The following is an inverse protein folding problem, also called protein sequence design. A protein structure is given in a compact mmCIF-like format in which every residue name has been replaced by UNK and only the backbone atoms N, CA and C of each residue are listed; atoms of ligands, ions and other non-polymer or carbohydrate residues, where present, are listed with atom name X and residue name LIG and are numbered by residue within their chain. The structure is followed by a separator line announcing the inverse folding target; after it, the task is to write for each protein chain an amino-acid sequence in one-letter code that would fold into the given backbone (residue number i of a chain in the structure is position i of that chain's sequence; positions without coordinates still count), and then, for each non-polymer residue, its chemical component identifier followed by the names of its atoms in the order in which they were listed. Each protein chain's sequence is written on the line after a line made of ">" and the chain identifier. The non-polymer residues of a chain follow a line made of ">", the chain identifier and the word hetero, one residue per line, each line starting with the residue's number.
data_IF_852856940314
#
_entry.id   IF_852856940314
#
_cell.length_a   1.000
_cell.length_b   1.000
_cell.length_c   1.000
_cell.angle_alpha   90.00
_cell.angle_beta   90.00
_cell.angle_gamma   90.00
#
_symmetry.space_group_name_H-M   'P 1'
#
loop_
_entity.id
_entity.type
_entity.pdbx_description
1 polymer ?
#
# COMPACT_ATOMS: atom_id res chain seq x y z
N UNK A 1 -11.17 -6.40 16.82
CA UNK A 1 -9.95 -5.50 16.41
C UNK A 1 -8.96 -6.38 15.92
N UNK A 2 -8.33 -6.20 14.97
CA UNK A 2 -7.42 -7.44 14.34
C UNK A 2 -5.75 -7.10 14.96
N UNK A 3 -5.02 -8.03 14.76
CA UNK A 3 -3.94 -8.23 15.25
C UNK A 3 -3.12 -6.69 14.43
N UNK A 4 -2.20 -6.21 15.16
CA UNK A 4 -1.58 -4.79 14.16
C UNK A 4 -0.25 -5.43 13.68
N UNK A 5 0.18 -5.02 12.56
CA UNK A 5 1.23 -5.34 11.39
C UNK A 5 2.41 -5.26 12.33
N UNK A 6 3.34 -6.48 12.08
CA UNK A 6 4.45 -5.95 12.49
C UNK A 6 5.40 -4.37 12.44
N UNK A 7 6.04 -4.14 12.68
CA UNK A 7 6.91 -3.06 13.06
C UNK A 7 8.11 -3.02 11.97
N UNK A 8 8.65 -3.98 11.41
CA UNK A 8 9.35 -4.56 10.54
C UNK A 8 8.99 -4.09 8.97
N UNK A 9 7.59 -3.83 8.32
CA UNK A 9 6.73 -3.04 7.77
C UNK A 9 6.98 -1.73 7.62
N UNK A 10 7.18 -0.88 8.55
CA UNK A 10 7.30 0.04 8.91
C UNK A 10 8.65 0.66 8.82
N UNK A 11 8.90 2.00 8.38
CA UNK A 11 10.34 2.63 8.35
C UNK A 11 9.59 4.15 9.46
N UNK A 12 11.15 4.63 9.71
CA UNK A 12 10.78 6.31 10.59
C UNK A 12 10.74 7.51 9.27
N UNK A 13 10.09 8.38 9.64
CA UNK A 13 10.18 9.67 8.30
C UNK A 13 11.15 10.40 8.20
N UNK A 14 12.12 9.84 8.66
CA UNK A 14 13.65 10.77 8.23
C UNK A 14 14.19 9.20 7.59
N UNK A 15 14.40 8.18 7.60
CA UNK A 15 15.17 7.52 6.79
C UNK A 15 14.25 6.81 5.48
N UNK A 16 13.23 7.21 5.61
CA UNK A 16 11.77 6.41 4.74
C UNK A 16 12.27 5.01 3.77
N UNK A 17 12.20 4.62 2.67
CA UNK A 17 12.22 3.61 2.24
C UNK A 17 13.60 2.91 2.42
N UNK A 18 13.80 1.54 2.23
CA UNK A 18 14.96 1.14 2.42
C UNK A 18 15.40 -0.06 1.28
N UNK A 19 16.32 -0.12 0.65
CA UNK A 19 16.63 -0.78 -0.60
C UNK A 19 17.21 -2.22 0.42
N UNK A 20 15.86 -3.17 -0.22
CA UNK A 20 16.14 -4.77 0.15
C UNK A 20 15.23 -4.78 1.66
N UNK A 21 14.54 -3.95 1.86
CA UNK A 21 13.56 -3.95 3.81
C UNK A 21 12.42 -3.98 2.97
N UNK A 22 11.33 -4.54 4.10
CA UNK A 22 9.87 -5.36 3.85
C UNK A 22 8.63 -3.59 3.87
N UNK A 23 9.39 -2.90 4.11
CA UNK A 23 8.97 -1.47 3.77
C UNK A 23 7.24 -1.89 2.90
N UNK A 24 6.10 -1.66 3.27
CA UNK A 24 5.18 -1.27 2.92
C UNK A 24 4.70 0.05 2.04
N UNK A 25 4.76 -0.02 0.69
CA UNK A 25 4.56 1.32 -0.19
C UNK A 25 3.31 1.73 -0.09
N UNK A 26 2.97 3.10 -0.09
CA UNK A 26 2.16 3.30 -0.51
C UNK A 26 1.77 4.61 -0.81
N UNK A 27 0.15 5.03 -1.69
CA UNK A 27 0.02 5.79 -2.25
C UNK A 27 -0.65 7.06 -1.14
N UNK A 28 -0.72 8.73 -0.89
CA UNK A 28 -1.50 9.26 -0.23
C UNK A 28 -1.36 10.74 -0.73
N UNK A 29 -2.33 11.36 -0.25
CA UNK A 29 -2.35 12.91 -0.30
C UNK A 29 -1.53 13.46 0.37
N UNK A 30 -0.47 14.48 0.20
CA UNK A 30 0.55 15.41 1.10
C UNK A 30 -0.42 16.24 1.26
N UNK A 31 -1.47 16.69 1.39
CA UNK A 31 -2.15 18.05 1.05
C UNK A 31 -2.02 19.05 0.14
N UNK A 32 -1.39 18.21 -0.96
CA UNK A 32 -1.08 19.46 -2.27
C UNK A 32 -0.75 18.28 -3.61
N UNK A 33 -0.48 17.02 -3.65
CA UNK A 33 -0.78 16.20 -4.62
C UNK A 33 -0.55 14.55 -3.86
N UNK A 34 -1.28 14.39 -5.02
CA UNK A 34 -0.82 12.23 -4.89
C UNK A 34 1.16 12.27 -4.43
N UNK A 35 1.47 11.07 -3.07
CA UNK A 35 2.53 11.15 -3.33
C UNK A 35 3.21 9.60 -3.13
N UNK A 36 4.16 8.98 -3.33
CA UNK A 36 4.08 7.79 -2.89
C UNK A 36 5.09 7.74 -1.32
N UNK A 37 4.86 6.77 -0.69
CA UNK A 37 5.81 6.51 0.54
C UNK A 37 5.54 5.35 1.62
N UNK A 38 5.86 5.39 2.84
CA UNK A 38 5.90 4.51 3.58
C UNK A 38 5.18 4.46 4.85
N UNK A 39 4.73 3.38 5.16
CA UNK A 39 3.96 3.47 6.49
C UNK A 39 4.74 3.81 8.09
N UNK A 40 4.78 4.99 9.02
CA UNK A 40 5.88 5.50 10.15
C UNK A 40 4.62 4.84 11.41
N UNK A 41 3.75 4.44 11.09
CA UNK A 41 2.69 4.39 12.61
C UNK A 41 1.13 3.75 11.99
N UNK A 42 0.96 2.65 12.68
CA UNK A 42 -0.73 2.00 12.75
C UNK A 42 -1.12 3.06 14.16
N UNK A 43 -2.61 3.64 13.37
CA UNK A 43 -3.35 3.96 14.27
C UNK A 43 -4.30 3.13 14.73
N UNK A 44 -4.91 2.63 13.58
CA UNK A 44 -5.94 1.11 13.48
C UNK A 44 -5.67 0.51 12.31
N UNK A 45 -7.04 -0.21 12.04
CA UNK A 45 -6.71 -1.52 10.97
C UNK A 45 -7.38 -0.44 9.51
N UNK A 46 -7.51 0.81 9.70
CA UNK A 46 -7.89 1.58 8.03
C UNK A 46 -7.14 2.72 8.62
N UNK A 47 -6.21 3.19 9.51
CA UNK A 47 -5.86 4.60 10.11
C UNK A 47 -4.07 4.76 10.42
N UNK A 48 -3.20 5.25 9.31
CA UNK A 48 -1.95 5.41 9.69
C UNK A 48 -1.48 6.43 9.30
N UNK A 49 -0.08 7.13 9.73
CA UNK A 49 0.75 7.52 10.27
C UNK A 49 1.86 7.49 8.59
N UNK A 50 2.27 8.17 7.99
CA UNK A 50 2.77 7.94 6.85
C UNK A 50 3.47 9.01 6.16
N UNK A 51 4.84 8.95 5.21
CA UNK A 51 5.72 10.02 5.41
C UNK A 51 6.21 9.79 3.72
N UNK A 52 6.17 10.31 2.90
CA UNK A 52 6.69 10.60 1.44
C UNK A 52 8.16 10.29 1.65
N UNK A 53 8.36 9.06 0.58
CA UNK A 53 10.25 8.27 0.63
C UNK A 53 10.73 9.89 0.02
N UNK A 54 12.62 9.65 1.22
CA UNK A 54 13.15 11.03 0.56
C UNK A 54 12.85 12.41 1.21
N UNK A 55 11.51 12.81 1.90
CA UNK A 55 10.97 13.95 2.29
C UNK A 55 11.27 14.10 4.20
N UNK A 56 11.81 14.62 4.37
CA UNK A 56 12.44 15.25 6.33
C UNK A 56 11.11 15.22 6.84
N UNK A 57 10.95 14.46 7.76
CA UNK A 57 9.90 14.62 9.09
C UNK A 57 8.88 14.94 9.21
N UNK A 58 8.55 15.25 7.71
CA UNK A 58 6.58 15.61 7.66
C UNK A 58 5.80 14.24 7.62
N UNK A 59 4.74 14.21 8.61
CA UNK A 59 4.06 13.18 8.99
C UNK A 59 2.57 13.60 8.98
N UNK A 60 1.73 12.40 7.29
CA UNK A 60 0.50 12.72 7.31
C UNK A 60 -0.07 11.81 8.11
N UNK A 61 -1.75 11.91 8.80
CA UNK A 61 -2.36 11.20 9.39
C UNK A 61 -3.40 10.85 8.26
N UNK A 62 -3.32 9.44 7.70
CA UNK A 62 -4.15 9.26 6.48
C UNK A 62 -5.08 7.89 6.74
N UNK A 63 -6.62 7.42 5.71
CA UNK A 63 -7.40 6.38 6.18
C UNK A 63 -7.10 6.05 4.88
N UNK A 64 -7.45 4.59 4.72
CA UNK A 64 -7.48 4.00 3.57
C UNK A 64 -8.63 3.68 3.20
N UNK A 65 -8.25 4.96 1.75
CA UNK A 65 -9.58 5.12 0.26
C UNK A 65 -9.86 3.58 -0.46
N UNK A 66 -10.35 3.25 -1.08
CA UNK A 66 -11.16 2.00 -1.49
C UNK A 66 -11.67 2.86 -3.01
N UNK A 67 -12.32 1.84 -3.61
CA UNK A 67 -12.98 2.25 -5.21
C UNK A 67 -12.37 3.29 -5.91
N UNK A 68 -11.26 3.46 -5.74
CA UNK A 68 -10.57 5.11 -6.51
C UNK A 68 -9.49 4.17 -6.74
N UNK A 69 -8.62 4.72 -7.77
CA UNK A 69 -7.10 4.99 -8.46
C UNK A 69 -6.64 5.77 -7.30
N UNK A 70 -5.63 5.25 -7.07
CA UNK A 70 -4.35 6.07 -6.26
C UNK A 70 -4.54 7.48 -6.82
N UNK A 71 -4.09 7.88 -7.76
CA UNK A 71 -4.35 9.51 -8.62
C UNK A 71 -5.52 10.10 -7.90
N UNK A 72 -6.37 9.50 -7.64
CA UNK A 72 -7.82 10.22 -7.45
C UNK A 72 -7.64 10.74 -5.46
N UNK A 73 -7.08 10.04 -5.10
CA UNK A 73 -6.83 10.33 -3.62
C UNK A 73 -6.76 11.67 -3.36
N UNK A 74 -7.91 12.15 -2.32
CA UNK A 74 -7.79 13.43 -1.53
C UNK A 74 -7.02 13.69 -0.72
N UNK A 75 -6.96 14.99 0.39
CA UNK A 75 -6.00 15.28 1.10
C UNK A 75 -6.31 14.58 3.13
N UNK A 76 -5.71 13.52 2.79
CA UNK A 76 -5.70 12.83 4.45
C UNK A 76 -6.49 11.14 3.88
N UNK A 77 -6.34 11.40 2.83
CA UNK A 77 -6.69 10.03 2.29
C UNK A 77 -5.24 9.07 1.55
N UNK A 78 -5.17 7.52 1.47
CA UNK A 78 -4.16 6.89 1.10
C UNK A 78 -4.85 5.46 0.47
N UNK A 79 -4.06 4.80 -0.44
CA UNK A 79 -3.84 3.39 -0.76
C UNK A 79 -2.79 2.94 -0.06
N UNK A 80 -2.98 1.52 0.04
CA UNK A 80 -1.78 0.23 -0.33
C UNK A 80 -2.59 -0.59 -2.00
N UNK A 81 -1.61 -0.98 -2.23
CA UNK A 81 -1.89 -1.59 -3.60
C UNK A 81 -1.42 -3.07 -3.37
N UNK A 82 -2.36 -4.18 -4.40
CA UNK A 82 -1.82 -5.32 -4.32
C UNK A 82 -1.96 -5.93 -5.39
N UNK A 83 -1.11 -6.74 -5.82
CA UNK A 83 -1.42 -7.51 -6.86
C UNK A 83 -1.86 -9.26 -6.48
N UNK A 84 -3.23 -8.84 -7.63
CA UNK A 84 -3.98 -10.82 -7.17
C UNK A 84 -3.47 -11.84 -7.73
N UNK A 85 -4.07 -12.98 -7.81
CA UNK A 85 -3.29 -14.38 -8.39
C UNK A 85 -3.73 -14.52 -10.03
N UNK A 86 -4.89 -13.00 -10.23
CA UNK A 86 -5.84 -13.06 -10.99
C UNK A 86 -4.86 -12.02 -12.47
N UNK A 87 -3.59 -11.54 -12.06
CA UNK A 87 -2.49 -10.08 -12.25
C UNK A 87 -2.91 -8.92 -12.23
N UNK A 88 -4.44 -8.61 -11.86
CA UNK A 88 -4.96 -7.51 -11.36
C UNK A 88 -4.45 -6.71 -9.72
N UNK A 89 -4.71 -5.59 -10.37
CA UNK A 89 -4.14 -4.68 -8.89
C UNK A 89 -5.53 -4.25 -8.39
N UNK A 90 -5.42 -4.38 -7.08
CA UNK A 90 -5.98 -4.13 -6.16
C UNK A 90 -5.70 -3.23 -4.77
N UNK A 91 -6.67 -1.93 -4.16
CA UNK A 91 -6.57 -1.30 -3.48
C UNK A 91 -7.00 -2.39 -2.21
N UNK A 92 -6.29 -1.62 -1.05
CA UNK A 92 -6.70 -2.48 0.70
C UNK A 92 -7.89 -1.60 1.32
N UNK A 93 -9.29 -2.35 1.42
CA UNK A 93 -9.64 -1.62 2.52
C UNK A 93 -9.40 -1.60 4.10
N UNK A 94 -8.55 -2.89 4.32
CA UNK A 94 -8.48 -3.40 5.64
C UNK A 94 -7.71 -4.08 5.67
N UNK A 95 -6.41 -3.65 6.39
CA UNK A 95 -4.62 -4.81 6.44
C UNK A 95 -4.74 -5.21 8.21
N UNK A 96 -4.36 -6.35 8.45
CA UNK A 96 -4.26 -6.75 10.15
C UNK A 96 -3.31 -8.04 10.14
N UNK A 97 -2.57 -8.60 10.63
CA UNK A 97 -2.07 -9.64 11.10
C UNK A 97 -0.97 -9.98 9.51
N UNK A 98 -1.41 -10.97 8.93
CA UNK A 98 -1.33 -11.55 7.56
C UNK A 98 -2.30 -11.91 6.83
N UNK A 99 -3.35 -11.11 6.89
CA UNK A 99 -4.61 -10.62 5.69
C UNK A 99 -5.11 -9.24 5.30
N UNK A 100 -5.73 -9.08 4.22
CA UNK A 100 -5.91 -8.17 3.77
C UNK A 100 -7.58 -8.24 3.10
N UNK A 101 -8.35 -7.28 2.91
CA UNK A 101 -9.66 -6.92 2.73
C UNK A 101 -9.36 -6.04 0.94
N UNK A 102 -9.58 -7.03 0.13
CA UNK A 102 -9.58 -6.35 -1.16
C UNK A 102 -10.50 -5.40 -1.94
N UNK A 103 -10.50 -4.12 -2.52
CA UNK A 103 -11.60 -3.85 -3.44
C UNK A 103 -10.69 -3.22 -4.39
N UNK A 104 -11.57 -3.65 -5.80
CA UNK A 104 -11.39 -2.96 -6.46
C UNK A 104 -11.20 -1.47 -6.91
N UNK A 105 -10.04 -0.95 -7.34
CA UNK A 105 -9.71 0.23 -8.03
C UNK A 105 -10.61 0.98 -8.65
N UNK A 106 -11.15 0.62 -10.00
CA UNK A 106 -11.91 0.93 -10.75
C UNK A 106 -12.86 -0.64 -11.15
N UNK A 107 -13.63 0.16 -12.70
CA UNK A 107 -14.45 -0.94 -13.23
C UNK A 107 -13.87 -1.90 -14.31
N UNK A 108 -12.59 -1.57 -14.67
CA UNK A 108 -11.50 -2.02 -15.21
C UNK A 108 -11.31 -3.68 -14.71
N UNK A 109 -11.48 -4.61 -15.91
CA UNK A 109 -10.93 -5.72 -15.53
C UNK A 109 -12.14 -6.55 -14.69
N UNK A 110 -11.58 -7.96 -14.82
CA UNK A 110 -12.47 -9.09 -14.40
C UNK A 110 -13.02 -8.76 -12.65
N UNK A 111 -12.02 -8.13 -12.16
CA UNK A 111 -12.17 -7.69 -10.45
C UNK A 111 -12.40 -9.24 -9.91
N UNK A 112 -12.16 -10.00 -10.17
CA UNK A 112 -12.36 -11.33 -9.62
C UNK A 112 -12.46 -11.69 -8.46
N UNK A 113 -11.06 -10.94 -7.75
CA UNK A 113 -11.12 -10.95 -5.71
C UNK A 113 -11.42 -10.26 -5.45
N UNK A 114 -12.35 -8.65 -6.08
CA UNK A 114 -12.87 -7.68 -4.87
C UNK A 114 -14.00 -8.26 -4.00
N UNK A 115 -13.78 -7.80 -2.59
CA UNK A 115 -14.48 -7.98 -1.86
C UNK A 115 -13.72 -9.24 -0.80
N UNK A 116 -12.75 -9.98 -1.82
CA UNK A 116 -12.39 -10.83 -1.23
C UNK A 116 -11.29 -10.76 0.30
N UNK A 117 -11.06 -11.46 0.91
CA UNK A 117 -9.90 -11.62 2.35
C UNK A 117 -9.36 -12.83 1.32
N UNK A 118 -7.67 -12.10 1.30
CA UNK A 118 -6.52 -12.70 0.99
C UNK A 118 -5.87 -12.73 2.62
N UNK A 119 -4.82 -13.55 2.26
CA UNK A 119 -3.46 -14.02 2.64
C UNK A 119 -2.25 -13.07 2.01
N UNK A 120 -1.63 -12.19 2.68
CA UNK A 120 -0.62 -11.09 1.70
C UNK A 120 1.47 -11.84 2.03
N UNK A 121 1.88 -11.40 1.21
CA UNK A 121 3.18 -11.53 1.24
C UNK A 121 3.81 -10.24 0.32
N UNK A 122 5.39 -10.29 0.57
CA UNK A 122 6.24 -9.72 0.00
C UNK A 122 7.23 -10.40 -0.66
N UNK A 123 7.94 -9.88 -1.89
CA UNK A 123 8.86 -10.24 -2.65
C UNK A 123 8.46 -11.70 -4.19
N UNK A 124 7.70 -12.74 -3.34
CA UNK A 124 7.17 -13.90 -4.29
C UNK A 124 6.03 -13.36 -4.49
N UNK A 125 5.93 -13.94 -5.95
CA UNK A 125 4.93 -13.80 -6.52
C UNK A 125 3.10 -13.84 -5.87
N UNK A 126 2.40 -13.50 -6.23
CA UNK A 126 1.10 -13.57 -5.96
C UNK A 126 0.36 -15.41 -6.39
N UNK A 127 -0.26 -16.13 -5.17
CA UNK A 127 -1.23 -17.39 -5.84
C UNK A 127 -2.40 -17.46 -5.31
N UNK A 128 -2.97 -18.77 -5.39
CA UNK A 128 -4.21 -18.65 -4.96
C UNK A 128 -4.60 -18.38 -3.37
N UNK A 129 -5.42 -17.47 -3.46
CA UNK A 129 -5.30 -17.57 -1.73
C UNK A 129 -4.67 -16.18 -0.59
N UNK A 130 -3.58 -15.51 -1.73
CA UNK A 130 -2.20 -15.21 -1.69
C UNK A 130 -1.94 -13.94 -2.41
N UNK A 131 -2.10 -12.56 -2.56
CA UNK A 131 -1.73 -11.44 -2.88
C UNK A 131 -0.26 -10.79 -3.05
N UNK A 132 0.46 -10.29 -3.45
CA UNK A 132 1.82 -9.72 -3.79
C UNK A 132 1.88 -8.11 -2.77
N UNK A 133 1.76 -7.99 -2.38
CA UNK A 133 1.73 -6.59 -1.36
C UNK A 133 3.09 -5.81 -1.80
N UNK A 134 3.03 -4.40 -2.45
CA UNK A 134 4.44 -4.05 -2.70
C UNK A 134 5.54 -3.32 -2.08
N UNK A 135 6.04 -3.29 -2.71
CA UNK A 135 7.71 -2.85 -1.72
C UNK A 135 8.08 -1.47 -1.80
N UNK A 136 8.75 -0.86 -1.15
CA UNK A 136 8.69 0.27 -1.19
C UNK A 136 10.53 0.58 -1.89
N UNK A 137 11.05 -0.48 -1.57
CA UNK A 137 12.63 -0.01 -2.30
C UNK A 137 13.15 1.11 -1.38
N UNK A 138 14.21 1.72 -2.87
CA UNK A 138 15.75 2.09 -2.31
C UNK A 138 15.13 3.55 -2.49
N UNK A 139 14.05 4.53 -3.41
CA UNK A 139 13.69 5.69 -3.40
C UNK A 139 12.20 5.64 -4.71
N UNK A 140 11.79 6.78 -4.92
CA UNK A 140 10.55 6.97 -5.48
C UNK A 140 10.30 6.98 -7.02
N UNK A 141 11.76 6.65 -7.55
CA UNK A 141 12.06 6.49 -9.41
C UNK A 141 11.58 5.20 -9.52
N UNK A 142 10.89 5.00 -10.11
CA UNK A 142 10.44 3.93 -11.38
C UNK A 142 11.39 2.85 -12.11
N UNK A 143 11.95 2.45 -10.94
CA UNK A 143 13.28 1.22 -10.96
C UNK A 143 12.82 0.01 -10.93
N UNK A 144 14.39 -0.87 -10.67
CA UNK A 144 13.80 -2.22 -10.59
C UNK A 144 14.00 -3.21 -9.32
N UNK A 145 14.05 -2.14 -8.41
CA UNK A 145 14.15 -2.40 -7.01
C UNK A 145 12.62 -1.86 -5.89
N UNK A 146 11.66 -1.34 -6.62
CA UNK A 146 10.16 -1.57 -6.19
C UNK A 146 9.42 -2.29 -7.13
N UNK A 147 8.00 -2.55 -7.01
CA UNK A 147 7.25 -3.32 -7.93
C UNK A 147 6.47 -2.87 -8.97
N UNK A 148 6.02 -1.40 -8.32
CA UNK A 148 5.69 -0.47 -8.75
C UNK A 148 4.24 -1.07 -9.96
N UNK A 149 3.16 -1.68 -9.17
CA UNK A 149 1.89 -2.49 -9.82
C UNK A 149 0.80 -0.84 -10.40
N UNK A 150 1.42 -1.46 -11.69
CA UNK A 150 0.43 -0.69 -12.44
C UNK A 150 -1.15 -0.26 -12.18
N UNK A 151 -1.48 0.97 -11.94
CA UNK A 151 -3.08 1.01 -10.77
C UNK A 151 -4.00 1.12 -11.45
N UNK A 152 -4.43 0.48 -13.38
CA UNK A 152 -5.66 0.14 -13.35
C UNK A 152 -5.19 -1.08 -14.41
N UNK A 153 -6.22 -2.14 -14.20
CA UNK A 153 -5.99 -3.53 -15.07
C UNK A 153 -4.95 -3.55 -16.42
#
# INVERSE_FOLDING_TARGET
>A
MGRPLNKRYFTDAVTGATAGADEIKVNFHNGTAVKEGTIVRQKGSKRFVVAETGAADTEFTCYLKTGVLPAALAAGEMSISVLGSDAEVYGVSKIAGRKVTLVAPSATGTNALDGLTQGWQMGAAASSGTVRVEEAGDDDVANTDDDDFTDDA
#
